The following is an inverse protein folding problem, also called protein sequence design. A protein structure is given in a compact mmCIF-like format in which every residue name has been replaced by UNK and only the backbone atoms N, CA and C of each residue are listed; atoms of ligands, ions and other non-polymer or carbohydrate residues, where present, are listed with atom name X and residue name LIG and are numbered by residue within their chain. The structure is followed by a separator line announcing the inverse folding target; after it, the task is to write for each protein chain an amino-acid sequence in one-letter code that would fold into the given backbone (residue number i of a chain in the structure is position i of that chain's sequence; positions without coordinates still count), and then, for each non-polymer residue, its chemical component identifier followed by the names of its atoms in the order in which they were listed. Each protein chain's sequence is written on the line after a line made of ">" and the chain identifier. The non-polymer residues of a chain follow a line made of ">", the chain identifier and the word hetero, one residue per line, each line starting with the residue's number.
data_IF_484028000015
#
_entry.id   IF_484028000015
#
_cell.length_a   1.000
_cell.length_b   1.000
_cell.length_c   1.000
_cell.angle_alpha   90.00
_cell.angle_beta   90.00
_cell.angle_gamma   90.00
#
_symmetry.space_group_name_H-M   'P 1'
#
loop_
_entity.id
_entity.type
_entity.pdbx_description
1 polymer ?
#
# COMPACT_ATOMS: atom_id res chain seq x y z
N UNK A 1 -32.99 -20.56 -61.36
CA UNK A 1 -33.52 -21.71 -61.66
C UNK A 1 -33.34 -21.79 -59.45
N UNK A 2 -35.05 -21.86 -59.11
CA UNK A 2 -35.98 -22.68 -58.88
C UNK A 2 -35.84 -23.29 -57.60
N UNK A 3 -37.01 -23.03 -57.04
CA UNK A 3 -38.08 -23.53 -56.50
C UNK A 3 -38.16 -24.66 -55.29
N UNK A 4 -38.63 -24.73 -54.12
CA UNK A 4 -39.64 -24.43 -53.58
C UNK A 4 -40.00 -24.56 -52.47
N UNK A 5 -40.99 -23.75 -52.00
CA UNK A 5 -42.14 -23.49 -50.58
C UNK A 5 -42.67 -24.93 -50.26
N UNK A 6 -43.11 -25.44 -49.38
CA UNK A 6 -44.54 -25.89 -48.97
C UNK A 6 -44.96 -26.10 -47.25
N UNK A 7 -45.84 -25.36 -47.34
CA UNK A 7 -46.94 -25.18 -46.51
C UNK A 7 -47.80 -26.49 -46.18
N UNK A 8 -48.00 -26.56 -44.96
CA UNK A 8 -49.28 -27.10 -44.73
C UNK A 8 -49.45 -27.07 -43.03
N UNK A 9 -50.39 -26.24 -42.50
CA UNK A 9 -52.02 -26.38 -42.78
C UNK A 9 -52.25 -27.07 -41.49
N UNK A 10 -52.66 -26.28 -39.99
CA UNK A 10 -53.53 -26.83 -38.96
C UNK A 10 -54.73 -27.67 -39.05
N UNK A 11 -54.63 -28.14 -37.65
CA UNK A 11 -55.95 -28.89 -37.27
C UNK A 11 -55.98 -28.28 -35.79
N UNK A 12 -56.79 -27.56 -34.82
CA UNK A 12 -57.37 -27.34 -33.76
C UNK A 12 -58.48 -28.87 -33.10
N UNK A 13 -58.54 -29.04 -31.56
CA UNK A 13 -58.83 -29.95 -31.39
C UNK A 13 -59.36 -29.10 -29.83
N UNK A 14 -60.35 -28.59 -29.56
CA UNK A 14 -60.64 -28.30 -28.32
C UNK A 14 -60.64 -29.17 -27.01
N UNK A 15 -60.92 -29.15 -25.77
CA UNK A 15 -61.00 -29.99 -24.64
C UNK A 15 -60.80 -28.94 -23.51
N UNK A 16 -61.74 -28.99 -22.75
CA UNK A 16 -61.81 -27.78 -21.75
C UNK A 16 -61.56 -29.04 -20.39
N UNK A 17 -60.79 -27.99 -19.24
CA UNK A 17 -60.37 -29.49 -18.43
C UNK A 17 -61.08 -29.24 -17.24
N UNK A 18 -61.23 -29.97 -15.84
CA UNK A 18 -61.87 -30.01 -14.91
C UNK A 18 -60.52 -29.49 -14.03
N UNK A 19 -60.93 -28.88 -12.43
CA UNK A 19 -60.24 -28.56 -11.54
C UNK A 19 -59.48 -29.41 -11.19
N UNK A 20 -58.60 -29.71 -11.25
CA UNK A 20 -57.61 -30.73 -10.03
C UNK A 20 -57.28 -29.63 -8.92
N UNK A 21 -57.20 -29.99 -7.45
CA UNK A 21 -56.73 -29.58 -6.02
C UNK A 21 -55.43 -29.46 -6.65
N UNK A 22 -54.89 -28.31 -6.21
CA UNK A 22 -53.29 -28.48 -6.21
C UNK A 22 -53.22 -28.20 -4.44
N UNK A 23 -52.41 -29.16 -4.13
CA UNK A 23 -51.86 -29.26 -2.74
C UNK A 23 -50.57 -28.19 -2.72
N UNK A 24 -50.97 -27.09 -1.91
CA UNK A 24 -49.58 -26.31 -1.65
C UNK A 24 -49.03 -27.05 -0.50
N UNK A 25 -47.73 -27.68 -1.18
CA UNK A 25 -46.76 -27.64 -0.01
C UNK A 25 -45.96 -26.43 -0.06
N UNK A 26 -46.02 -25.77 1.42
CA UNK A 26 -45.61 -24.73 1.28
C UNK A 26 -43.78 -25.44 2.23
N UNK A 27 -42.85 -25.06 1.64
CA UNK A 27 -41.67 -25.91 1.54
C UNK A 27 -40.93 -24.47 2.00
N UNK A 28 -40.93 -24.19 3.57
CA UNK A 28 -40.01 -23.40 4.28
C UNK A 28 -38.49 -23.22 4.28
N UNK A 29 -38.16 -22.98 2.53
CA UNK A 29 -36.84 -23.08 2.53
C UNK A 29 -35.89 -21.57 3.75
N UNK A 30 -35.48 -22.04 4.83
CA UNK A 30 -34.65 -21.54 5.95
C UNK A 30 -33.43 -21.31 4.31
N UNK A 31 -33.15 -20.31 4.10
CA UNK A 31 -32.06 -19.67 3.69
C UNK A 31 -31.34 -19.57 5.03
N UNK A 32 -30.68 -19.81 5.48
CA UNK A 32 -29.41 -19.26 6.12
C UNK A 32 -28.40 -18.77 5.24
N UNK A 33 -28.68 -17.47 5.12
CA UNK A 33 -28.02 -16.34 4.72
C UNK A 33 -26.51 -16.11 5.38
N UNK A 34 -25.64 -17.02 5.15
CA UNK A 34 -24.17 -16.90 5.84
C UNK A 34 -24.04 -15.13 5.83
N UNK A 35 -24.71 -14.27 6.31
CA UNK A 35 -23.79 -12.92 6.09
C UNK A 35 -22.20 -12.82 5.94
N UNK A 36 -21.53 -13.19 5.28
CA UNK A 36 -20.40 -12.81 4.68
C UNK A 36 -20.47 -10.95 5.44
N UNK A 37 -20.24 -10.97 6.91
CA UNK A 37 -19.92 -9.26 6.90
C UNK A 37 -18.49 -9.34 6.30
N UNK A 38 -19.10 -8.34 5.19
CA UNK A 38 -17.98 -7.60 4.12
C UNK A 38 -17.51 -6.60 5.08
N UNK A 39 -17.03 -6.55 6.00
CA UNK A 39 -16.05 -5.64 6.96
C UNK A 39 -15.85 -4.68 6.06
N UNK A 40 -16.20 -3.75 5.36
CA UNK A 40 -15.95 -2.60 5.09
C UNK A 40 -15.59 -1.94 6.16
N UNK A 41 -14.12 -1.65 6.23
CA UNK A 41 -13.66 -0.10 7.28
C UNK A 41 -14.21 0.91 7.36
N UNK A 42 -15.04 0.92 8.45
CA UNK A 42 -15.54 2.36 8.72
C UNK A 42 -14.58 3.38 8.84
N UNK A 43 -15.10 4.44 8.42
CA UNK A 43 -13.73 5.82 8.34
C UNK A 43 -14.18 5.77 10.34
N UNK A 44 -13.54 6.45 10.67
CA UNK A 44 -13.55 6.90 11.89
C UNK A 44 -13.56 8.40 12.20
N UNK A 45 -14.01 8.75 13.58
CA UNK A 45 -12.94 10.49 12.85
C UNK A 45 -11.62 10.25 13.68
N UNK A 46 -10.96 11.39 14.05
CA UNK A 46 -9.39 11.61 14.23
C UNK A 46 -9.47 11.17 15.72
N UNK A 47 -10.37 11.73 16.65
CA UNK A 47 -10.24 12.43 18.04
C UNK A 47 -10.75 10.73 18.90
N UNK A 48 -11.63 9.78 17.43
CA UNK A 48 -11.59 7.91 17.85
C UNK A 48 -10.14 7.38 17.77
N UNK A 49 -9.43 7.97 17.52
CA UNK A 49 -7.99 7.15 17.28
C UNK A 49 -7.08 7.10 18.77
N UNK A 50 -7.44 7.73 19.82
CA UNK A 50 -7.16 7.76 20.98
C UNK A 50 -7.43 6.92 21.66
N UNK A 51 -8.31 5.90 21.24
CA UNK A 51 -9.46 5.01 21.73
C UNK A 51 -9.31 3.50 20.99
N UNK A 52 -8.96 3.89 19.55
CA UNK A 52 -8.76 2.90 18.75
C UNK A 52 -8.16 1.55 19.77
N UNK A 53 -9.22 0.21 18.98
CA UNK A 53 -9.27 -0.89 19.63
C UNK A 53 -7.55 -1.52 19.83
N UNK A 54 -7.06 -2.11 20.16
CA UNK A 54 -5.88 -2.73 20.42
C UNK A 54 -6.20 -4.32 19.21
N UNK A 55 -4.98 -4.56 18.51
CA UNK A 55 -4.93 -5.82 17.19
C UNK A 55 -6.47 -4.64 16.36
N UNK A 56 -6.55 -3.69 16.28
CA UNK A 56 -7.15 -3.37 15.17
C UNK A 56 -6.88 -2.19 14.20
N UNK A 57 -7.20 -2.28 12.70
CA UNK A 57 -6.91 -1.20 11.86
C UNK A 57 -8.01 0.11 12.06
N UNK A 58 -7.89 1.36 11.50
CA UNK A 58 -9.24 1.95 11.51
C UNK A 58 -8.77 2.98 10.23
N UNK A 59 -9.63 2.88 9.54
CA UNK A 59 -9.95 4.10 8.31
C UNK A 59 -9.83 5.39 8.70
N UNK A 60 -9.22 6.63 8.53
CA UNK A 60 -9.87 7.60 8.52
C UNK A 60 -9.63 8.87 7.54
N UNK A 61 -10.38 9.67 7.58
CA UNK A 61 -9.53 11.42 6.33
C UNK A 61 -9.42 12.39 7.55
N UNK A 62 -8.08 12.88 7.13
CA UNK A 62 -7.92 13.78 8.18
C UNK A 62 -7.13 15.07 7.05
N UNK A 63 -7.26 16.50 6.87
CA UNK A 63 -7.24 17.67 6.82
C UNK A 63 -5.70 17.79 6.77
N UNK A 64 -5.25 18.16 5.34
CA UNK A 64 -3.96 18.53 4.33
C UNK A 64 -4.10 19.26 3.45
N UNK A 65 -3.53 20.49 3.46
CA UNK A 65 -2.96 21.13 2.45
C UNK A 65 -4.72 21.79 2.11
N UNK A 66 -5.40 22.23 2.58
CA UNK A 66 -6.84 22.63 2.15
C UNK A 66 -7.33 21.92 1.55
N UNK A 67 -7.42 20.43 1.77
CA UNK A 67 -8.13 19.74 1.09
C UNK A 67 -7.79 18.28 1.82
N UNK A 68 -8.75 17.17 1.65
CA UNK A 68 -8.61 16.00 3.19
C UNK A 68 -7.24 14.97 2.06
N UNK A 69 -7.03 13.69 3.05
CA UNK A 69 -6.49 12.87 2.74
C UNK A 69 -6.64 11.80 3.58
N UNK A 70 -6.60 10.47 2.96
CA UNK A 70 -6.78 9.14 3.36
C UNK A 70 -5.61 8.77 4.28
N UNK A 71 -5.83 7.94 5.52
CA UNK A 71 -4.91 6.80 6.45
C UNK A 71 -5.22 6.08 6.79
N UNK A 72 -5.24 4.80 6.96
CA UNK A 72 -5.05 3.52 7.75
C UNK A 72 -4.02 3.84 8.97
N UNK A 73 -4.43 3.12 10.02
CA UNK A 73 -4.13 3.77 11.25
C UNK A 73 -4.21 1.73 11.80
N UNK A 74 -2.95 0.76 12.44
CA UNK A 74 -3.09 -0.05 12.93
C UNK A 74 -2.34 -0.05 14.06
N UNK A 75 -3.42 -0.31 15.37
CA UNK A 75 -2.81 -0.09 16.57
C UNK A 75 -2.36 -1.79 17.09
N UNK A 76 -1.13 -2.42 17.48
CA UNK A 76 -0.93 -3.09 18.04
C UNK A 76 -1.69 -3.85 19.24
N UNK A 77 -1.84 -4.77 19.85
CA UNK A 77 -1.58 -5.34 20.81
C UNK A 77 -1.17 -5.16 22.04
N UNK A 78 -1.75 -4.98 23.09
CA UNK A 78 -1.13 -4.71 24.15
C UNK A 78 -1.17 -2.89 24.79
N UNK A 79 -0.65 -2.25 25.82
CA UNK A 79 -0.76 -0.97 26.29
C UNK A 79 0.09 -0.10 25.22
N UNK A 80 1.36 -0.44 24.80
CA UNK A 80 1.51 1.03 24.31
C UNK A 80 3.04 1.18 24.97
N UNK A 81 3.53 2.20 24.65
CA UNK A 81 3.68 3.20 23.73
C UNK A 81 4.76 2.06 22.48
N UNK A 82 3.91 2.35 21.17
CA UNK A 82 4.40 1.18 20.18
C UNK A 82 5.27 2.74 18.86
N UNK A 83 6.62 1.71 18.69
CA UNK A 83 7.26 2.29 17.30
C UNK A 83 6.05 2.86 16.42
N UNK A 84 6.42 3.74 15.75
CA UNK A 84 5.48 4.11 14.70
C UNK A 84 6.29 4.05 13.22
N UNK A 85 6.22 2.59 12.14
CA UNK A 85 6.09 2.50 10.69
C UNK A 85 5.08 3.44 9.68
N UNK A 86 5.43 3.90 9.50
CA UNK A 86 5.02 4.93 8.01
C UNK A 86 5.08 3.96 7.08
N UNK A 87 4.06 3.31 6.14
CA UNK A 87 3.91 2.67 5.16
C UNK A 87 3.39 3.04 3.78
N UNK A 88 3.92 4.14 2.53
CA UNK A 88 3.79 3.93 1.42
C UNK A 88 3.59 3.39 0.24
N UNK A 89 2.24 3.11 -0.46
CA UNK A 89 1.66 2.17 -1.37
C UNK A 89 2.78 2.54 -2.59
N UNK A 90 2.37 1.38 -3.73
CA UNK A 90 2.80 2.25 -5.20
C UNK A 90 1.96 2.33 -5.85
N UNK A 91 2.32 2.27 -7.46
CA UNK A 91 1.29 2.66 -8.07
C UNK A 91 0.60 1.50 -8.43
N UNK A 92 -0.89 1.96 -8.68
CA UNK A 92 -2.06 0.39 -8.80
C UNK A 92 -2.37 0.88 -10.36
N UNK A 93 -1.92 0.17 -11.07
CA UNK A 93 -2.14 -0.43 -12.74
C UNK A 93 -3.91 -0.55 -12.71
N UNK A 94 -4.84 0.61 -13.36
CA UNK A 94 -5.75 0.10 -13.36
C UNK A 94 -7.23 0.69 -12.40
N UNK A 95 -6.63 0.34 -11.05
CA UNK A 95 -7.21 0.75 -10.37
C UNK A 95 -6.91 1.95 -9.00
N UNK A 96 -7.12 2.87 -8.73
CA UNK A 96 -6.60 4.22 -8.17
C UNK A 96 -6.72 3.39 -6.19
N UNK A 97 -6.57 2.38 -6.33
CA UNK A 97 -5.98 1.84 -5.42
C UNK A 97 -5.05 2.49 -3.73
N UNK A 98 -5.38 2.87 -2.61
CA UNK A 98 -4.27 3.62 -1.96
C UNK A 98 -3.27 2.96 -1.07
N UNK A 99 -3.80 3.13 0.22
CA UNK A 99 -2.72 2.92 1.71
C UNK A 99 -3.72 1.09 2.11
N UNK A 100 -4.67 1.12 1.38
CA UNK A 100 -5.48 -0.22 1.64
C UNK A 100 -4.68 -0.82 1.10
N UNK A 101 -3.50 -1.42 0.26
CA UNK A 101 -2.87 -2.07 -0.43
C UNK A 101 -1.89 -1.95 0.04
N UNK A 102 -1.25 -1.46 1.43
CA UNK A 102 -0.30 -1.95 2.23
C UNK A 102 -1.01 -2.03 3.79
N UNK A 103 -1.91 -1.79 4.20
CA UNK A 103 -2.62 -2.78 5.57
C UNK A 103 -2.17 -3.84 5.57
N UNK A 104 -2.65 -4.75 4.84
CA UNK A 104 -1.39 -6.30 5.16
C UNK A 104 -0.44 -6.12 5.74
N UNK A 105 0.99 -5.25 5.12
CA UNK A 105 2.15 -5.64 6.40
C UNK A 105 1.76 -4.64 7.44
N UNK A 106 0.74 -3.50 7.19
CA UNK A 106 0.99 -2.81 8.57
C UNK A 106 0.28 -3.72 9.74
N UNK A 107 -0.86 -4.45 9.70
CA UNK A 107 -0.97 -5.58 10.15
C UNK A 107 -0.57 -6.44 10.89
N UNK A 108 0.77 -7.10 9.51
CA UNK A 108 1.62 -7.95 10.09
C UNK A 108 2.60 -8.08 11.15
N UNK A 109 3.46 -5.89 10.25
CA UNK A 109 3.90 -5.53 11.43
C UNK A 109 3.39 -5.09 13.15
N UNK A 110 2.45 -5.33 13.26
CA UNK A 110 1.53 -5.05 14.34
C UNK A 110 1.53 -5.87 15.08
N UNK A 111 1.26 -7.41 14.59
CA UNK A 111 1.29 -8.39 15.03
C UNK A 111 2.13 -9.21 15.60
N UNK A 112 3.36 -9.29 14.70
CA UNK A 112 4.28 -9.96 14.58
C UNK A 112 5.74 -9.26 15.38
N UNK A 113 5.77 -7.49 14.81
CA UNK A 113 6.77 -6.56 15.88
C UNK A 113 6.38 -5.98 17.04
N UNK A 114 5.13 -5.41 16.60
CA UNK A 114 4.41 -4.68 17.73
C UNK A 114 4.93 -3.40 17.18
N UNK A 115 4.68 -2.86 15.96
CA UNK A 115 4.90 -1.58 15.52
C UNK A 115 3.54 -0.97 15.18
N UNK A 116 2.87 -0.08 15.64
CA UNK A 116 1.93 0.94 14.99
C UNK A 116 2.16 1.22 13.73
N UNK A 117 1.11 0.61 12.75
CA UNK A 117 1.22 0.71 11.18
C UNK A 117 0.19 2.19 11.17
N UNK A 118 1.01 3.05 10.08
CA UNK A 118 0.53 4.55 9.61
C UNK A 118 0.64 4.08 7.73
N UNK A 119 -0.62 3.68 7.14
CA UNK A 119 -0.61 3.38 5.96
C UNK A 119 -0.83 5.17 5.47
N UNK A 120 -0.43 6.06 4.34
CA UNK A 120 -0.87 6.59 3.81
C UNK A 120 -1.24 6.42 2.57
N UNK A 121 -2.26 7.36 2.26
CA UNK A 121 -2.79 7.23 0.81
C UNK A 121 -2.12 8.37 0.01
N UNK A 122 -1.41 8.15 -1.14
CA UNK A 122 -0.76 9.65 -1.77
C UNK A 122 -1.62 10.33 -2.42
N UNK A 123 -1.46 10.79 -2.76
CA UNK A 123 -2.20 12.08 -4.08
C UNK A 123 -2.64 11.23 -5.28
N UNK A 124 -3.78 11.48 -5.16
CA UNK A 124 -4.52 10.60 -6.58
C UNK A 124 -5.18 9.31 -6.13
N UNK A 125 -4.80 8.94 -5.03
CA UNK A 125 -4.80 7.66 -4.77
C UNK A 125 -6.29 7.47 -3.53
N UNK A 126 -6.92 6.04 -3.59
CA UNK A 126 -7.74 5.84 -2.34
C UNK A 126 -8.77 7.18 -2.30
N UNK A 127 -9.12 7.59 -0.91
CA UNK A 127 -10.31 8.95 -0.64
C UNK A 127 -9.50 10.36 -0.99
N UNK A 128 -7.87 10.16 -0.89
CA UNK A 128 -7.44 11.11 -1.04
C UNK A 128 -7.73 12.77 -1.78
N UNK A 129 -7.93 13.33 -1.50
CA UNK A 129 -8.79 14.64 -2.92
C UNK A 129 -7.89 15.24 -3.06
N UNK A 130 -6.70 15.34 -2.51
CA UNK A 130 -5.61 16.35 -2.80
C UNK A 130 -4.89 15.81 -4.38
N UNK A 131 -4.95 17.02 -5.22
CA UNK A 131 -4.28 16.23 -6.15
C UNK A 131 -2.97 15.79 -6.53
N UNK A 132 -2.78 14.87 -7.59
CA UNK A 132 -1.53 15.02 -7.48
C UNK A 132 -0.43 16.02 -8.21
N UNK A 133 0.72 16.34 -8.01
CA UNK A 133 1.32 16.89 -8.83
C UNK A 133 2.58 16.91 -9.16
N UNK A 134 3.42 17.53 -9.94
CA UNK A 134 4.77 16.85 -10.40
C UNK A 134 5.92 17.81 -9.01
N UNK A 135 5.51 18.75 -7.98
CA UNK A 135 6.35 18.82 -7.17
C UNK A 135 6.22 17.64 -6.36
N UNK A 136 7.26 17.05 -5.32
CA UNK A 136 6.96 15.85 -4.52
C UNK A 136 6.73 16.31 -3.48
N UNK A 137 6.96 17.73 -3.08
CA UNK A 137 6.96 18.51 -1.45
C UNK A 137 5.26 18.07 -1.18
N UNK A 138 4.24 18.39 -2.23
CA UNK A 138 2.81 18.37 -1.88
C UNK A 138 2.53 16.47 -1.67
N UNK A 139 3.41 15.35 -1.51
CA UNK A 139 3.00 14.30 -1.90
C UNK A 139 3.91 14.30 0.12
N UNK A 140 5.12 15.06 0.36
CA UNK A 140 5.64 15.06 1.31
C UNK A 140 5.12 15.28 2.52
N UNK A 141 4.63 16.80 1.77
CA UNK A 141 3.15 17.50 3.22
C UNK A 141 2.35 16.27 3.81
N UNK A 142 1.71 15.54 2.79
CA UNK A 142 0.75 14.93 3.06
C UNK A 142 0.57 14.00 4.06
N UNK A 143 2.23 13.09 3.38
CA UNK A 143 2.88 11.97 4.59
C UNK A 143 3.06 12.53 5.99
N UNK A 144 3.76 13.66 5.96
CA UNK A 144 4.15 14.76 6.97
C UNK A 144 3.08 15.09 7.97
N UNK A 145 1.68 15.73 7.72
CA UNK A 145 0.39 15.90 7.89
C UNK A 145 0.32 14.60 8.78
N UNK A 146 0.06 13.91 8.52
CA UNK A 146 -0.64 12.04 8.68
C UNK A 146 0.21 11.73 10.20
N UNK A 147 1.46 11.62 9.61
CA UNK A 147 2.32 11.08 10.81
C UNK A 147 2.25 12.50 11.87
N UNK A 148 2.19 13.94 12.06
CA UNK A 148 2.56 14.64 12.90
C UNK A 148 1.21 14.68 13.65
N UNK A 149 0.07 13.59 13.55
CA UNK A 149 -1.66 13.87 13.96
C UNK A 149 -1.18 12.79 14.61
N UNK A 150 -0.69 11.26 14.44
CA UNK A 150 -0.91 10.06 15.07
C UNK A 150 0.24 10.25 16.12
N UNK A 151 1.25 11.01 16.08
CA UNK A 151 2.56 11.17 16.73
C UNK A 151 1.97 11.59 17.99
N UNK A 152 0.83 12.50 18.42
CA UNK A 152 0.05 12.59 19.39
C UNK A 152 -0.70 11.74 20.29
N UNK A 153 -1.12 10.62 19.70
CA UNK A 153 -1.65 9.79 20.28
C UNK A 153 -0.74 8.85 21.73
N UNK A 154 -1.57 8.62 22.88
CA UNK A 154 -0.39 8.01 23.54
C UNK A 154 0.15 6.49 23.70
N UNK A 155 -0.40 5.80 22.53
CA UNK A 155 -0.15 4.81 22.55
C UNK A 155 0.78 4.92 21.39
N UNK A 156 1.72 5.77 20.89
CA UNK A 156 2.48 5.62 19.84
C UNK A 156 4.03 6.09 20.60
N UNK A 157 4.82 5.74 20.34
CA UNK A 157 6.48 6.38 20.72
C UNK A 157 6.92 6.70 19.32
N UNK A 158 6.67 8.15 19.56
CA UNK A 158 7.42 8.97 18.32
C UNK A 158 8.29 9.63 18.19
N UNK A 159 9.36 8.80 18.85
CA UNK A 159 10.79 8.78 19.57
C UNK A 159 11.66 7.74 18.13
N UNK A 160 10.45 6.34 18.07
CA UNK A 160 11.36 5.72 17.29
C UNK A 160 10.42 5.40 16.22
N UNK A 161 10.96 6.30 15.05
CA UNK A 161 10.32 6.16 13.60
C UNK A 161 10.75 5.26 12.58
N UNK A 162 9.84 4.29 11.95
CA UNK A 162 10.44 3.90 10.36
C UNK A 162 9.60 3.91 9.66
N UNK A 163 10.21 3.66 8.30
CA UNK A 163 10.16 3.69 7.12
C UNK A 163 9.71 2.67 6.26
N UNK A 164 8.52 2.56 5.85
CA UNK A 164 8.15 1.34 4.87
C UNK A 164 7.79 1.89 3.37
N UNK A 165 8.92 1.59 1.91
CA UNK A 165 8.03 1.89 0.35
C UNK A 165 7.81 0.78 -0.13
N UNK A 166 6.79 1.02 -0.62
CA UNK A 166 6.75 -0.01 -2.26
C UNK A 166 7.23 0.69 -3.25
N UNK A 167 7.44 0.31 -4.70
CA UNK A 167 7.78 1.03 -5.86
C UNK A 167 7.44 2.43 -5.59
N UNK A 168 6.56 2.84 -5.90
CA UNK A 168 6.39 4.58 -6.29
C UNK A 168 6.63 5.12 -4.67
N UNK A 169 5.80 4.22 -3.60
CA UNK A 169 5.76 4.56 -1.90
C UNK A 169 7.41 4.65 -1.71
N UNK A 170 8.39 3.62 -2.56
CA UNK A 170 9.73 3.70 -1.88
C UNK A 170 10.46 5.01 -2.55
N UNK A 171 10.16 5.46 -3.07
CA UNK A 171 10.63 6.79 -3.80
C UNK A 171 10.02 7.90 -3.09
N UNK A 172 9.30 8.02 -2.43
CA UNK A 172 8.96 9.14 -1.70
C UNK A 172 9.04 8.98 -0.01
N UNK A 173 9.66 7.49 0.51
CA UNK A 173 9.91 7.14 1.76
C UNK A 173 11.50 7.51 1.50
N UNK A 174 12.15 7.35 0.87
CA UNK A 174 13.62 7.88 0.14
C UNK A 174 14.02 9.19 0.53
N UNK A 175 12.79 10.30 -0.48
CA UNK A 175 12.82 11.76 0.20
C UNK A 175 12.06 11.69 1.10
N UNK A 176 11.36 10.98 2.28
CA UNK A 176 11.36 11.70 3.69
C UNK A 176 12.39 10.84 4.58
N UNK A 177 13.48 10.19 4.52
CA UNK A 177 14.59 9.86 4.90
C UNK A 177 15.26 11.20 5.09
N UNK A 178 15.02 12.35 4.75
CA UNK A 178 15.62 13.69 5.36
C UNK A 178 14.93 14.41 5.67
N UNK A 179 13.73 14.40 5.89
CA UNK A 179 12.37 15.40 5.89
C UNK A 179 12.39 15.55 7.57
N UNK A 180 12.28 13.98 8.33
CA UNK A 180 12.03 13.49 9.60
C UNK A 180 13.13 13.38 10.21
N UNK A 181 13.43 13.73 11.24
CA UNK A 181 14.58 13.88 12.24
C UNK A 181 14.27 12.11 13.15
N UNK A 182 14.99 11.16 13.48
CA UNK A 182 14.56 10.43 14.38
C UNK A 182 14.15 8.93 13.80
N UNK A 183 14.69 8.19 12.59
CA UNK A 183 14.11 7.76 11.79
C UNK A 183 15.30 6.52 11.97
N UNK A 184 14.56 5.33 12.47
CA UNK A 184 15.75 4.63 13.25
C UNK A 184 15.67 3.26 12.10
N UNK A 185 15.04 3.31 11.56
CA UNK A 185 15.19 2.19 9.90
C UNK A 185 14.24 2.49 8.49
N UNK A 186 15.04 1.91 7.12
CA UNK A 186 13.86 2.32 6.44
C UNK A 186 14.21 1.39 5.40
N UNK A 187 12.52 0.94 4.74
CA UNK A 187 12.63 -0.45 4.35
C UNK A 187 12.47 -0.05 2.81
N UNK A 188 12.49 -0.27 1.37
CA UNK A 188 13.24 0.09 0.20
C UNK A 188 12.52 -1.17 -0.75
N UNK A 189 11.15 -1.37 -0.81
CA UNK A 189 10.72 -2.51 -1.92
C UNK A 189 10.12 -2.02 -2.85
N UNK A 190 11.46 -2.51 -4.27
CA UNK A 190 11.21 -2.65 -5.75
C UNK A 190 10.83 -1.10 -5.97
N UNK A 191 11.58 0.03 -5.09
CA UNK A 191 11.77 1.13 -5.48
C UNK A 191 12.43 1.97 -6.91
N UNK A 192 12.21 2.96 -7.06
CA UNK A 192 13.01 3.66 -8.18
C UNK A 192 13.46 5.08 -7.90
N UNK A 193 14.77 5.12 -7.74
CA UNK A 193 15.73 5.75 -7.16
C UNK A 193 16.34 7.08 -8.49
N UNK A 194 16.17 7.01 -9.23
CA UNK A 194 16.56 8.02 -10.40
C UNK A 194 15.36 7.59 -11.57
N UNK A 195 14.87 8.93 -11.09
CA UNK A 195 13.66 8.54 -12.46
C UNK A 195 14.01 9.27 -13.70
N UNK A 196 14.88 9.83 -13.67
CA UNK A 196 15.73 10.21 -15.17
C UNK A 196 16.10 9.27 -15.63
N UNK A 197 17.04 8.18 -15.24
CA UNK A 197 17.38 6.89 -16.01
C UNK A 197 15.81 5.87 -15.51
N UNK A 198 15.09 5.92 -14.95
CA UNK A 198 13.73 5.27 -15.11
C UNK A 198 13.00 5.58 -16.66
N UNK A 199 13.03 7.05 -16.63
CA UNK A 199 12.81 7.52 -18.02
C UNK A 199 13.28 7.26 -19.16
N UNK A 200 14.41 7.25 -19.19
CA UNK A 200 15.31 6.71 -20.31
C UNK A 200 15.16 5.22 -20.89
N UNK A 201 14.83 4.25 -20.13
CA UNK A 201 15.11 2.93 -20.18
C UNK A 201 13.99 1.71 -19.95
N UNK A 202 13.04 2.89 -19.17
CA UNK A 202 11.42 2.13 -19.12
C UNK A 202 10.54 2.49 -20.17
N UNK A 203 10.26 2.07 -21.49
CA UNK A 203 9.12 2.72 -22.28
C UNK A 203 8.00 3.03 -21.69
N UNK A 204 7.37 2.25 -20.59
CA UNK A 204 5.98 2.38 -20.47
C UNK A 204 6.03 3.83 -19.20
N UNK A 205 7.03 3.65 -18.76
CA UNK A 205 6.97 5.07 -17.41
C UNK A 205 7.08 6.33 -18.68
N UNK A 206 7.98 6.30 -19.70
CA UNK A 206 8.39 7.45 -20.91
C UNK A 206 6.95 7.64 -20.99
N UNK A 207 6.09 6.44 -21.72
CA UNK A 207 4.80 6.95 -22.39
C UNK A 207 3.70 7.58 -21.24
N UNK A 208 3.58 7.15 -19.99
CA UNK A 208 3.00 7.29 -18.70
C UNK A 208 3.36 8.60 -18.81
N UNK A 209 4.37 9.20 -18.15
CA UNK A 209 4.79 10.68 -18.19
C UNK A 209 4.78 11.34 -19.31
N UNK A 210 4.58 11.00 -20.64
CA UNK A 210 5.06 11.79 -22.08
C UNK A 210 4.12 11.29 -22.66
N UNK A 211 3.15 11.02 -22.36
CA UNK A 211 2.89 10.54 -23.81
C UNK A 211 2.65 11.05 -25.36
N UNK A 212 2.48 12.65 -25.28
CA UNK A 212 2.84 13.11 -26.62
C UNK A 212 4.17 13.48 -27.37
N UNK A 213 5.10 13.32 -26.50
CA UNK A 213 6.54 12.45 -27.22
C UNK A 213 7.43 13.93 -26.72
N UNK A 214 6.82 14.93 -26.75
CA UNK A 214 6.58 17.00 -26.98
C UNK A 214 7.41 17.32 -25.63
N UNK A 215 7.78 17.08 -24.70
CA UNK A 215 8.12 16.87 -23.36
C UNK A 215 8.84 16.79 -23.03
N UNK A 216 10.21 17.57 -22.32
CA UNK A 216 11.42 16.31 -21.73
C UNK A 216 11.33 17.14 -20.48
N UNK A 217 10.95 16.15 -19.37
CA UNK A 217 10.42 16.16 -17.91
C UNK A 217 11.69 16.21 -17.45
N UNK A 218 11.78 17.26 -16.26
CA UNK A 218 12.77 17.66 -15.24
C UNK A 218 12.21 16.64 -14.13
N UNK A 219 12.90 15.28 -13.85
CA UNK A 219 13.11 14.26 -12.79
C UNK A 219 13.53 14.33 -12.62
N UNK A 220 13.93 13.33 -10.97
CA UNK A 220 14.42 13.77 -9.69
C UNK A 220 14.82 12.25 -9.47
N UNK A 221 16.36 12.90 -9.57
CA UNK A 221 17.13 11.39 -8.46
C UNK A 221 17.62 11.80 -7.16
N UNK A 222 16.93 10.66 -6.37
CA UNK A 222 17.24 10.79 -4.69
C UNK A 222 18.36 10.58 -3.92
N UNK A 223 19.59 9.49 -5.74
CA UNK A 223 20.67 9.31 -5.13
C UNK A 223 21.88 10.32 -4.49
N UNK A 224 21.68 11.93 -5.11
CA UNK A 224 22.53 12.76 -4.43
C UNK A 224 21.95 12.88 -2.94
N UNK A 225 20.94 12.46 -2.45
CA UNK A 225 20.67 12.73 -0.84
C UNK A 225 20.98 11.23 0.13
N UNK A 226 21.30 10.52 -0.57
CA UNK A 226 22.33 9.51 0.18
C UNK A 226 23.06 9.84 1.33
N UNK A 227 24.20 10.55 0.88
CA UNK A 227 24.81 10.93 1.84
C UNK A 227 24.13 11.39 3.51
N UNK A 228 23.14 12.17 3.19
CA UNK A 228 22.74 12.74 4.83
C UNK A 228 21.42 11.77 4.97
N UNK A 229 21.48 10.81 4.49
CA UNK A 229 20.66 9.53 5.57
C UNK A 229 21.51 9.03 7.03
N UNK A 230 20.98 8.78 7.85
CA UNK A 230 21.23 7.79 8.85
C UNK A 230 21.14 7.27 9.45
N UNK A 231 19.54 6.33 8.98
CA UNK A 231 19.37 5.21 9.60
C UNK A 231 19.75 3.92 8.69
N UNK A 232 19.64 2.56 9.29
CA UNK A 232 20.08 1.75 8.36
C UNK A 232 18.74 1.56 7.28
N UNK A 233 19.08 0.82 6.61
CA UNK A 233 18.30 0.67 5.41
C UNK A 233 18.57 -0.43 4.77
N UNK A 234 16.96 -1.38 4.49
CA UNK A 234 16.87 -2.62 3.59
C UNK A 234 16.45 -2.54 1.98
N UNK A 235 17.20 -2.77 1.63
CA UNK A 235 16.50 -3.04 0.07
C UNK A 235 16.03 -4.24 -0.71
N UNK A 236 15.37 -4.47 -0.74
CA UNK A 236 14.62 -5.65 -1.61
C UNK A 236 14.11 -5.41 -3.10
N UNK A 237 14.99 -6.13 -3.49
CA UNK A 237 14.35 -6.06 -5.78
C UNK A 237 14.17 -7.16 -6.18
N UNK A 238 13.47 -7.55 -7.21
CA UNK A 238 13.76 -8.71 -7.92
C UNK A 238 14.26 -8.34 -9.64
N UNK A 239 15.35 -9.11 -9.40
CA UNK A 239 16.04 -9.00 -10.58
C UNK A 239 15.41 -9.56 -12.03
N UNK A 240 13.85 -9.58 -11.98
CA UNK A 240 13.58 -10.32 -13.02
C UNK A 240 12.22 -8.60 -13.49
N UNK A 241 12.31 -7.36 -12.43
CA UNK A 241 11.57 -6.86 -12.38
C UNK A 241 11.31 -5.59 -13.56
N UNK A 242 10.61 -6.14 -14.53
CA UNK A 242 10.28 -5.33 -15.89
C UNK A 242 9.59 -3.99 -15.64
N UNK A 243 8.80 -3.42 -14.60
CA UNK A 243 8.58 -2.23 -14.50
C UNK A 243 9.27 -1.33 -13.82
N UNK A 244 10.14 -1.44 -12.57
CA UNK A 244 11.66 -0.84 -12.20
C UNK A 244 12.54 -1.61 -12.30
N UNK A 245 13.89 -1.65 -13.20
CA UNK A 245 14.47 -2.26 -13.50
C UNK A 245 15.70 -1.94 -12.21
N UNK A 246 16.17 -4.23 -11.76
CA UNK A 246 16.86 -4.04 -11.10
C UNK A 246 18.30 -2.76 -10.62
N UNK A 247 18.80 -2.06 -11.73
CA UNK A 247 19.48 -0.90 -12.13
C UNK A 247 18.93 0.04 -11.13
N UNK A 248 18.12 0.60 -10.53
CA UNK A 248 17.66 1.44 -9.69
C UNK A 248 18.11 0.92 -8.47
N UNK A 249 18.17 -0.47 -7.73
CA UNK A 249 18.57 -0.88 -6.49
C UNK A 249 19.89 -0.92 -6.69
N UNK A 250 20.57 -1.12 -7.86
CA UNK A 250 22.01 -1.37 -7.74
C UNK A 250 22.38 0.25 -7.91
N UNK A 251 22.32 1.32 -8.00
CA UNK A 251 22.60 1.95 -8.26
C UNK A 251 22.44 2.96 -6.56
N UNK A 252 21.24 2.21 -5.79
CA UNK A 252 21.15 3.30 -4.42
C UNK A 252 21.94 2.14 -3.69
N UNK A 253 22.16 0.99 -3.71
CA UNK A 253 23.50 0.39 -3.43
C UNK A 253 24.64 0.94 -3.05
N UNK A 254 25.33 1.36 -4.79
CA UNK A 254 26.31 1.66 -4.44
C UNK A 254 26.27 3.15 -4.06
N UNK A 255 25.42 4.10 -4.28
CA UNK A 255 25.81 5.23 -3.28
C UNK A 255 25.59 5.42 -1.81
N UNK A 256 24.71 4.10 -1.13
CA UNK A 256 24.91 3.64 -0.08
C UNK A 256 26.42 3.29 0.87
N UNK A 257 26.76 2.20 -0.52
CA UNK A 257 27.95 2.09 -0.33
C UNK A 257 29.24 3.16 -0.16
N UNK A 258 29.10 3.95 -1.35
CA UNK A 258 30.03 5.33 -1.42
C UNK A 258 29.91 6.18 -0.49
N UNK A 259 28.59 6.28 0.22
CA UNK A 259 28.36 7.08 1.63
C UNK A 259 28.57 6.85 3.02
N UNK A 260 29.05 5.34 2.80
CA UNK A 260 29.26 4.39 3.66
C UNK A 260 28.36 4.46 4.71
N UNK A 261 26.97 4.09 4.16
CA UNK A 261 25.71 3.58 5.29
C UNK A 261 25.30 2.40 5.50
N UNK A 262 25.19 2.54 6.24
CA UNK A 262 24.71 1.19 6.69
C UNK A 262 23.85 0.33 5.86
N UNK A 263 23.58 -0.70 5.11
CA UNK A 263 22.14 -1.20 4.65
C UNK A 263 22.42 -2.88 4.61
N UNK A 264 21.12 -3.09 4.24
CA UNK A 264 20.88 -4.88 3.33
C UNK A 264 20.72 -4.89 2.33
N UNK A 265 21.15 -5.68 1.67
CA UNK A 265 20.80 -5.85 0.24
C UNK A 265 20.27 -7.10 -0.06
N UNK A 266 18.76 -7.35 -0.45
CA UNK A 266 18.31 -8.72 -0.53
C UNK A 266 17.84 -8.62 -2.02
N UNK A 267 18.26 -9.32 -3.27
CA UNK A 267 17.77 -9.49 -5.05
C UNK A 267 17.52 -10.94 -4.63
N UNK A 268 15.91 -10.66 -5.47
CA UNK A 268 15.20 -12.00 -5.78
C UNK A 268 15.30 -12.55 -6.91
N UNK A 269 15.85 -13.20 -7.36
CA UNK A 269 16.58 -14.03 -8.45
C UNK A 269 15.73 -14.18 -10.02
N UNK A 270 14.76 -14.85 -9.25
CA UNK A 270 12.98 -15.08 -9.88
C UNK A 270 11.96 -14.43 -9.99
N UNK A 271 12.08 -13.66 -9.28
CA UNK A 271 10.99 -12.20 -9.15
C UNK A 271 11.10 -11.27 -9.84
N UNK A 272 10.02 -10.91 -10.45
CA UNK A 272 8.96 -9.15 -10.69
C UNK A 272 9.22 -8.26 -9.64
N UNK A 273 8.67 -7.09 -10.63
CA UNK A 273 8.35 -6.54 -9.16
C UNK A 273 7.19 -6.70 -8.20
N UNK A 274 6.71 -7.29 -8.09
CA UNK A 274 5.91 -7.79 -6.47
C UNK A 274 6.93 -9.18 -6.32
N UNK A 275 7.01 -8.96 -4.78
CA UNK A 275 7.63 -9.86 -4.14
C UNK A 275 7.18 -10.59 -3.71
N UNK A 276 7.41 -11.93 -3.07
CA UNK A 276 6.24 -12.92 -2.68
C UNK A 276 6.62 -11.94 -0.91
N UNK A 277 4.82 -11.89 -0.66
CA UNK A 277 4.90 -10.88 0.44
C UNK A 277 5.15 -11.71 1.88
N UNK A 278 5.03 -13.08 2.16
CA UNK A 278 5.42 -13.44 3.43
C UNK A 278 7.08 -13.48 3.47
N UNK A 279 8.12 -13.48 2.39
CA UNK A 279 9.45 -13.86 2.72
C UNK A 279 9.74 -11.82 3.05
N UNK A 280 8.92 -10.91 1.93
CA UNK A 280 9.21 -9.55 2.18
C UNK A 280 8.97 -8.69 3.86
N UNK A 281 7.77 -9.68 4.08
CA UNK A 281 7.48 -9.48 6.09
C UNK A 281 8.89 -10.58 6.69
N UNK A 282 8.67 -11.63 6.40
CA UNK A 282 9.87 -12.20 6.99
C UNK A 282 11.39 -11.31 7.06
N UNK A 283 12.09 -11.10 6.20
CA UNK A 283 13.15 -10.36 5.91
C UNK A 283 12.93 -8.74 6.68
N UNK A 284 12.28 -8.17 6.44
CA UNK A 284 11.78 -7.13 7.00
C UNK A 284 11.81 -6.88 8.83
N UNK A 285 11.05 -8.31 8.76
CA UNK A 285 10.96 -8.15 10.21
C UNK A 285 12.08 -9.05 10.51
N UNK A 286 13.52 -9.52 10.39
CA UNK A 286 14.92 -9.55 10.78
C UNK A 286 15.57 -8.33 10.68
N UNK A 287 15.66 -8.07 9.42
CA UNK A 287 16.41 -6.59 9.60
C UNK A 287 15.38 -5.59 10.53
N UNK A 288 14.78 -5.33 11.16
CA UNK A 288 14.33 -4.36 12.26
C UNK A 288 14.34 -4.81 13.15
N UNK A 289 14.02 -6.12 14.02
CA UNK A 289 14.94 -6.80 15.17
C UNK A 289 16.45 -6.84 15.45
N UNK A 290 16.93 -6.87 14.29
CA UNK A 290 18.46 -6.73 14.14
C UNK A 290 18.86 -5.18 14.80
N UNK A 291 18.50 -4.38 14.03
CA UNK A 291 18.76 -2.51 14.24
C UNK A 291 17.98 -1.85 15.82
N UNK A 292 16.96 -2.48 15.98
CA UNK A 292 16.17 -2.26 17.07
C UNK A 292 16.14 -2.67 18.46
N UNK A 293 15.85 -4.64 18.27
CA UNK A 293 15.80 -5.72 19.00
C UNK A 293 14.88 -5.65 18.92
N UNK A 294 13.62 -6.21 19.93
CA UNK A 294 12.00 -6.66 20.16
C UNK A 294 10.95 -5.18 20.55
N UNK A 295 10.67 -5.11 19.50
CA UNK A 295 9.32 -3.87 19.93
C UNK A 295 8.31 -4.41 20.54
N UNK A 296 7.63 -5.31 20.61
CA UNK A 296 7.11 -6.18 21.45
C UNK A 296 7.75 -6.17 23.02
N UNK A 297 7.05 -5.40 23.69
CA UNK A 297 7.56 -5.51 25.46
C UNK A 297 6.78 -7.00 25.92
N UNK A 298 7.49 -7.88 25.98
CA UNK A 298 6.89 -9.61 26.94
C UNK A 298 6.70 -8.47 28.01
N UNK A 299 5.01 -8.98 28.71
CA UNK A 299 4.29 -7.93 29.32
C UNK A 299 4.82 -9.25 31.01
N UNK A 300 5.90 -8.71 31.25
CA UNK A 300 6.93 -9.53 32.21
C UNK A 300 5.07 -9.39 33.45
N UNK A 301 4.82 -10.53 33.81
CA UNK A 301 3.48 -10.97 34.86
C UNK A 301 3.44 -10.11 35.37
#
# INVERSE_FOLDING_TARGET
>A
MEHRQSQAVLHAAEGTPRPRRLAIFIYTALCLFSLVACNATQTVSIESLVDAPAGVTSHFLFPTSGSSAEAYLTRPAGPGPFPLMILLHGHTLGSMGGAETVVPEAEAFASDLCYAGLAVSLPGYGETEVRPGTDPKITLNVVLDAASLVEKLPWIDSKRLYLYGFSRGAFFTSLLANQIEGIEGIVLHSGAYDLNRLYQETPWFRSMLNPSGERNPKLMSILPEVPTWYAPTLVLHGEKDSLVSVQQANLLRESLEAAKKPYRFVLYPNNGHRLPPEDVRKKTAAFLKEISGSACRTSIP
#
